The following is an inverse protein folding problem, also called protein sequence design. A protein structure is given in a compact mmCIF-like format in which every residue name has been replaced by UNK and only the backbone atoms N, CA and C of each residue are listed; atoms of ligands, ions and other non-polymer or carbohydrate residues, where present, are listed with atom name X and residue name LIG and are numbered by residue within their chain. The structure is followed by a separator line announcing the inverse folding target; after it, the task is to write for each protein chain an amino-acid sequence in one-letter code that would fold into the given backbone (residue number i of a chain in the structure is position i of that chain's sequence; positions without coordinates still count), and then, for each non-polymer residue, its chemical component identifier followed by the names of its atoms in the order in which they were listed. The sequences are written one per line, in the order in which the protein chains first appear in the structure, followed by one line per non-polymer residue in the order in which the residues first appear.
data_IF_455456465871
#
_entry.id   IF_455456465871
#
_cell.length_a   1.000
_cell.length_b   1.000
_cell.length_c   1.000
_cell.angle_alpha   90.00
_cell.angle_beta   90.00
_cell.angle_gamma   90.00
#
_symmetry.space_group_name_H-M   'P 1'
#
loop_
_entity.id
_entity.type
_entity.pdbx_description
1 polymer ?
#
# COMPACT_ATOMS: atom_id res chain seq x y z
N UNK A 1 -14.03 11.98 2.01
CA UNK A 1 -14.05 10.97 2.12
C UNK A 1 -12.70 11.16 3.52
N UNK A 2 -13.46 11.16 4.78
CA UNK A 2 -13.07 11.99 6.65
C UNK A 2 -11.87 10.85 6.63
N UNK A 3 -11.78 9.67 6.27
CA UNK A 3 -10.87 8.49 7.22
C UNK A 3 -9.08 8.54 6.34
N UNK A 4 -8.98 9.65 5.12
CA UNK A 4 -7.50 9.35 5.37
C UNK A 4 -6.42 10.14 6.38
N UNK A 5 -7.27 11.24 7.03
CA UNK A 5 -6.78 12.01 7.87
C UNK A 5 -6.37 11.03 9.14
N UNK A 6 -7.29 10.43 9.12
CA UNK A 6 -7.30 9.20 10.67
C UNK A 6 -6.01 8.53 10.79
N UNK A 7 -6.33 7.70 9.06
CA UNK A 7 -5.30 6.72 8.96
C UNK A 7 -3.79 7.26 8.76
N UNK A 8 -3.43 8.33 8.17
CA UNK A 8 -2.47 8.92 8.23
C UNK A 8 -1.68 9.26 9.54
N UNK A 9 -2.58 9.72 10.66
CA UNK A 9 -1.94 9.69 12.26
C UNK A 9 -1.93 8.44 12.76
N UNK A 10 -2.80 7.06 12.34
CA UNK A 10 -2.44 5.72 13.03
C UNK A 10 -0.86 5.25 12.26
N UNK A 11 -0.93 5.69 10.88
CA UNK A 11 0.61 5.08 9.84
C UNK A 11 1.62 5.72 10.84
N UNK A 12 1.80 7.53 10.80
CA UNK A 12 2.46 7.78 11.75
C UNK A 12 3.04 7.50 12.79
N UNK A 13 1.75 6.94 14.02
CA UNK A 13 2.32 6.35 15.14
C UNK A 13 2.60 5.20 14.84
N UNK A 14 1.78 4.16 14.30
CA UNK A 14 2.59 2.71 14.31
C UNK A 14 3.86 2.92 13.76
N UNK A 15 4.49 3.55 12.82
CA UNK A 15 5.75 3.62 12.49
C UNK A 15 7.01 4.16 13.57
N UNK A 16 5.88 5.55 14.14
CA UNK A 16 7.25 5.60 15.38
C UNK A 16 7.04 4.79 16.48
N UNK A 17 5.98 3.35 16.28
CA UNK A 17 6.22 2.46 17.44
C UNK A 17 7.24 1.72 16.88
N UNK A 18 7.71 1.72 15.75
CA UNK A 18 8.78 0.47 15.21
C UNK A 18 8.13 -0.59 14.57
N UNK A 19 6.52 -0.21 14.44
CA UNK A 19 6.06 -1.58 13.85
C UNK A 19 6.52 -1.36 12.16
N UNK A 20 7.32 -0.34 11.54
CA UNK A 20 7.70 -0.33 10.33
C UNK A 20 7.88 -2.03 9.24
N UNK A 21 8.73 -2.67 10.11
CA UNK A 21 8.88 -3.79 9.93
C UNK A 21 7.82 -4.50 9.65
N UNK A 22 6.72 -4.66 10.12
CA UNK A 22 5.37 -5.65 9.79
C UNK A 22 4.96 -5.41 9.24
N UNK A 23 4.72 -6.99 8.54
CA UNK A 23 4.59 -6.90 7.13
C UNK A 23 2.68 -7.13 7.00
N UNK A 24 2.19 -7.68 8.22
CA UNK A 24 0.84 -7.66 8.54
C UNK A 24 0.28 -6.13 8.38
N UNK A 25 0.79 -5.30 9.67
CA UNK A 25 0.77 -3.70 9.44
C UNK A 25 0.95 -3.00 8.03
N UNK A 26 2.14 -3.00 7.33
CA UNK A 26 2.18 -2.72 6.19
C UNK A 26 0.97 -3.69 5.25
N UNK A 27 0.48 -4.60 4.79
CA UNK A 27 -0.67 -4.97 4.07
C UNK A 27 -2.03 -3.89 4.06
N UNK A 28 -2.45 -4.27 5.77
CA UNK A 28 -3.49 -3.48 5.70
C UNK A 28 -3.30 -1.54 5.53
N UNK A 29 -2.01 -1.56 5.76
CA UNK A 29 -1.72 0.15 5.09
C UNK A 29 -1.97 0.86 3.94
N UNK A 30 -1.37 -0.83 3.03
CA UNK A 30 -1.65 -0.31 1.50
C UNK A 30 -2.80 -0.67 0.97
N UNK A 31 -3.43 -1.89 1.26
CA UNK A 31 -4.78 -2.01 1.08
C UNK A 31 -6.30 -0.70 1.73
N UNK A 32 -5.64 -0.28 3.09
CA UNK A 32 -6.63 0.71 3.00
C UNK A 32 -5.97 2.48 3.04
N UNK A 33 -4.90 2.58 1.90
CA UNK A 33 -4.51 3.61 0.78
C UNK A 33 -5.25 3.49 -0.39
N UNK A 34 -5.21 2.28 -0.39
CA UNK A 34 -5.49 1.74 -2.00
C UNK A 34 -7.27 1.88 -1.86
N UNK A 35 -8.01 1.81 -1.09
CA UNK A 35 -9.00 2.01 -0.81
C UNK A 35 -9.89 3.05 -0.69
N UNK A 36 -8.98 3.92 -0.63
CA UNK A 36 -9.51 5.61 0.08
C UNK A 36 -8.65 6.35 -1.54
N UNK A 37 -8.31 5.45 -2.60
CA UNK A 37 -7.72 6.10 -3.43
C UNK A 37 -6.68 7.02 -3.75
N UNK A 38 -5.88 6.73 -2.69
CA UNK A 38 -4.86 7.79 -2.23
C UNK A 38 -3.41 6.62 -2.86
N UNK A 39 -3.54 6.36 -3.86
CA UNK A 39 -2.48 5.58 -4.79
C UNK A 39 -0.88 5.54 -4.81
N UNK A 40 -0.91 7.07 -3.94
CA UNK A 40 0.74 7.50 -4.35
C UNK A 40 1.16 7.02 -2.78
N UNK A 41 0.26 7.09 -1.71
CA UNK A 41 0.46 6.68 -0.34
C UNK A 41 0.76 5.45 -0.18
N UNK A 42 -0.44 4.50 -0.89
CA UNK A 42 -0.30 3.28 -1.16
C UNK A 42 0.86 2.42 -1.65
N UNK A 43 1.34 3.47 -2.56
CA UNK A 43 2.92 3.02 -2.86
C UNK A 43 3.72 3.07 -2.10
N UNK A 44 3.79 4.37 -1.80
CA UNK A 44 5.29 4.87 -0.72
C UNK A 44 5.16 3.47 0.30
N UNK A 45 3.86 3.09 1.13
CA UNK A 45 4.42 1.86 2.15
C UNK A 45 4.63 0.42 1.05
N UNK A 46 4.60 0.24 0.14
CA UNK A 46 4.43 -0.62 -0.82
C UNK A 46 5.75 -0.54 -0.81
N UNK A 47 6.45 0.13 -1.41
CA UNK A 47 7.64 0.66 -1.96
C UNK A 47 8.67 0.46 -0.82
N UNK A 48 8.15 1.03 0.55
CA UNK A 48 9.31 1.07 1.67
C UNK A 48 8.61 -0.51 2.62
N UNK A 49 8.49 -1.71 2.16
CA UNK A 49 8.18 -2.74 2.87
C UNK A 49 9.48 -3.22 2.32
N UNK A 50 9.97 -4.13 3.30
CA UNK A 50 11.45 -5.16 3.15
C UNK A 50 11.16 -5.96 3.32
N UNK A 51 10.06 -6.87 2.92
CA UNK A 51 9.16 -7.96 2.61
C UNK A 51 7.75 -7.91 2.05
N UNK A 52 7.88 -8.87 0.64
CA UNK A 52 6.33 -8.43 0.15
C UNK A 52 5.91 -9.95 0.04
N UNK A 53 4.33 -10.27 0.18
CA UNK A 53 3.65 -11.54 0.03
C UNK A 53 3.01 -10.62 -0.81
N UNK A 54 1.90 -12.26 -1.22
CA UNK A 54 0.70 -12.17 -2.18
C UNK A 54 -0.10 -11.25 -1.69
N UNK A 55 -0.06 -10.99 -0.16
CA UNK A 55 -1.48 -9.65 0.15
C UNK A 55 -0.65 -8.91 -0.25
N UNK A 56 0.59 -8.23 0.14
CA UNK A 56 1.25 -6.61 -0.55
C UNK A 56 0.81 -6.75 -1.60
N UNK A 57 1.16 -7.60 -2.88
CA UNK A 57 0.73 -7.67 -4.37
C UNK A 57 -0.71 -7.11 -4.50
N UNK A 58 -1.73 -8.21 -4.19
CA UNK A 58 -2.84 -7.89 -4.55
C UNK A 58 -3.70 -6.90 -3.51
N UNK A 59 -2.94 -6.61 -2.89
CA UNK A 59 -3.74 -4.96 -1.99
C UNK A 59 -3.10 -3.91 -3.14
N UNK A 60 -1.52 -3.66 -3.37
CA UNK A 60 -1.82 -2.76 -4.63
C UNK A 60 -2.25 -2.97 -5.92
N UNK A 61 -2.29 -3.95 -6.62
CA UNK A 61 -3.21 -3.79 -8.01
C UNK A 61 -4.22 -3.89 -7.54
N UNK A 62 -5.06 -4.54 -6.73
CA UNK A 62 -6.78 -3.87 -6.32
C UNK A 62 -6.72 -2.50 -6.12
N UNK A 63 -5.43 -1.83 -5.31
CA UNK A 63 -5.99 -0.32 -5.10
C UNK A 63 -5.79 0.38 -6.83
N UNK A 64 -4.76 0.19 -7.39
CA UNK A 64 -4.68 0.42 -8.89
C UNK A 64 -5.56 0.04 -10.13
N UNK A 65 -6.59 -0.96 -9.64
CA UNK A 65 -7.78 -1.19 -10.59
C UNK A 65 -9.12 -0.57 -10.31
N UNK A 66 -9.11 -0.03 -8.77
CA UNK A 66 -10.29 0.66 -8.98
C UNK A 66 -9.82 2.19 -9.09
N UNK A 67 -8.82 2.97 -9.67
CA UNK A 67 -8.81 4.21 -10.07
C UNK A 67 -8.47 4.23 -11.33
N UNK A 68 -8.83 3.16 -12.02
CA UNK A 68 -9.13 3.09 -13.49
C UNK A 68 -7.18 2.92 -14.13
N UNK A 69 -6.24 2.46 -13.39
CA UNK A 69 -4.78 2.84 -13.42
C UNK A 69 -4.07 1.20 -13.50
N UNK A 70 -4.58 0.46 -14.36
CA UNK A 70 -4.99 -1.10 -14.12
C UNK A 70 -3.17 -1.48 -15.16
N UNK A 71 -3.27 -0.61 -16.20
CA UNK A 71 -1.72 -0.61 -16.80
C UNK A 71 -0.59 -0.08 -16.29
N UNK A 72 -0.65 0.65 -14.74
CA UNK A 72 0.41 0.76 -13.89
C UNK A 72 0.71 0.18 -13.34
N UNK A 73 -0.51 -0.67 -12.47
CA UNK A 73 0.05 -1.94 -11.49
C UNK A 73 0.37 -2.86 -12.13
N UNK A 74 0.23 -3.31 -13.40
CA UNK A 74 0.39 -4.49 -14.24
C UNK A 74 2.25 -4.10 -14.53
N UNK A 75 2.21 -2.95 -15.39
CA UNK A 75 3.87 -2.59 -15.41
C UNK A 75 4.87 -2.34 -14.03
N UNK A 76 4.13 -2.31 -12.72
CA UNK A 76 5.11 -2.41 -12.17
C UNK A 76 4.96 -3.97 -11.62
N UNK A 77 4.00 -4.58 -11.33
CA UNK A 77 3.81 -6.35 -11.25
C UNK A 77 5.42 -6.80 -12.09
N UNK A 78 5.33 -6.63 -13.51
CA UNK A 78 5.94 -7.14 -14.83
C UNK A 78 7.14 -6.73 -14.52
N UNK A 79 7.83 -5.32 -13.81
CA UNK A 79 9.05 -5.32 -13.10
C UNK A 79 9.72 -5.93 -12.00
N UNK A 80 8.97 -6.68 -11.32
CA UNK A 80 9.38 -7.44 -10.20
C UNK A 80 9.84 -8.66 -10.46
N UNK A 81 10.10 -9.43 -12.04
CA UNK A 81 10.14 -10.92 -12.72
C UNK A 81 11.48 -10.66 -13.50
N UNK A 82 12.24 -9.60 -13.37
CA UNK A 82 13.56 -9.62 -14.76
C UNK A 82 14.57 -9.33 -13.21
#
# INVERSE_FOLDING_TARGET
FSGIGEGRQYHGTVTRMGFSDDIYLQNSLVHFYGVCGDSESACKVFDQMPVRDVVSWTGIISGFSRIGLYKEALDRFLKIDV
#
